data_IF_760640101736
#
_entry.id   IF_760640101736
#
_cell.length_a   1.000
_cell.length_b   1.000
_cell.length_c   1.000
_cell.angle_alpha   90.00
_cell.angle_beta   90.00
_cell.angle_gamma   90.00
#
_symmetry.space_group_name_H-M   'P 1'
#
loop_
_entity.id
_entity.type
_entity.pdbx_description
1 polymer ?
#
# COMPACT_ATOMS: atom_id res chain seq x y z
N UNK A 1 17.26 -38.62 -39.01
CA UNK A 1 15.54 -38.39 -38.99
C UNK A 1 15.26 -37.38 -37.84
N UNK A 2 15.25 -36.12 -38.24
CA UNK A 2 14.80 -35.18 -37.27
C UNK A 2 13.86 -35.28 -36.97
N UNK A 3 13.93 -34.71 -35.50
CA UNK A 3 12.44 -35.61 -34.84
C UNK A 3 11.56 -33.82 -35.17
N UNK A 4 10.44 -34.13 -35.38
CA UNK A 4 9.52 -33.21 -35.53
C UNK A 4 8.97 -32.41 -34.25
N UNK A 5 9.08 -31.03 -34.45
CA UNK A 5 9.02 -29.97 -33.07
C UNK A 5 7.90 -30.12 -32.35
N UNK A 6 7.68 -30.26 -31.44
CA UNK A 6 6.79 -30.68 -29.89
C UNK A 6 5.70 -29.76 -30.41
N UNK A 7 4.53 -30.24 -30.18
CA UNK A 7 3.15 -29.47 -30.67
C UNK A 7 3.59 -28.52 -29.17
N UNK A 8 2.62 -27.44 -30.37
CA UNK A 8 2.04 -26.05 -29.03
C UNK A 8 1.51 -26.25 -28.31
N UNK A 9 1.94 -26.16 -26.93
CA UNK A 9 0.95 -26.03 -25.55
C UNK A 9 -0.36 -25.38 -26.02
N UNK A 10 -0.90 -26.31 -25.32
CA UNK A 10 -2.76 -25.73 -25.81
C UNK A 10 -2.59 -24.13 -24.88
N UNK A 11 -3.06 -23.53 -25.43
CA UNK A 11 -3.53 -21.92 -24.85
C UNK A 11 -4.69 -22.30 -23.69
N UNK A 12 -4.06 -21.75 -22.65
CA UNK A 12 -5.19 -22.37 -21.61
C UNK A 12 -6.45 -20.97 -21.91
N UNK A 13 -7.36 -21.10 -22.82
CA UNK A 13 -8.79 -20.34 -22.51
C UNK A 13 -9.63 -20.11 -21.53
N UNK A 14 -9.07 -20.48 -20.40
CA UNK A 14 -10.02 -19.69 -19.15
C UNK A 14 -9.92 -18.71 -19.16
N UNK A 15 -11.36 -18.25 -18.52
CA UNK A 15 -11.71 -17.27 -17.60
C UNK A 15 -10.66 -16.14 -16.73
N UNK A 16 -9.83 -17.21 -15.87
CA UNK A 16 -8.78 -16.20 -15.56
C UNK A 16 -7.89 -15.81 -16.54
N UNK A 17 -7.24 -16.73 -17.88
CA UNK A 17 -6.26 -16.30 -18.45
C UNK A 17 -6.75 -15.13 -19.28
N UNK A 18 -8.17 -14.83 -19.59
CA UNK A 18 -8.60 -13.43 -20.32
C UNK A 18 -8.53 -12.89 -19.22
N UNK A 19 -8.99 -12.52 -17.82
CA UNK A 19 -8.97 -11.66 -17.11
C UNK A 19 -7.96 -10.61 -17.17
N UNK A 20 -7.01 -12.03 -16.98
CA UNK A 20 -5.11 -11.39 -16.72
C UNK A 20 -4.60 -10.74 -17.87
N UNK A 21 -5.18 -10.88 -19.31
CA UNK A 21 -4.49 -11.02 -20.24
C UNK A 21 -5.09 -9.09 -20.30
N UNK A 22 -6.37 -9.22 -20.17
CA UNK A 22 -7.03 -7.43 -20.01
C UNK A 22 -6.64 -6.48 -19.26
N UNK A 23 -6.00 -7.50 -17.82
CA UNK A 23 -5.85 -6.39 -16.99
C UNK A 23 -4.29 -6.05 -17.25
N UNK A 24 -3.31 -7.10 -18.18
CA UNK A 24 -2.60 -6.12 -18.39
C UNK A 24 -2.27 -5.24 -19.86
N UNK A 25 -3.35 -5.34 -20.47
CA UNK A 25 -3.54 -4.39 -21.41
C UNK A 25 -3.71 -3.02 -20.55
N UNK A 26 -4.32 -3.20 -19.78
CA UNK A 26 -4.77 -1.98 -19.06
C UNK A 26 -4.39 -1.66 -17.38
N UNK A 27 -3.21 -1.09 -17.21
CA UNK A 27 -2.60 -1.04 -16.42
C UNK A 27 -3.28 -0.10 -15.25
N UNK A 28 -3.91 1.18 -15.37
CA UNK A 28 -4.01 2.11 -14.96
C UNK A 28 -5.57 1.63 -14.01
N UNK A 29 -6.62 0.20 -14.65
CA UNK A 29 -7.39 -0.74 -14.23
C UNK A 29 -7.00 -1.29 -13.12
N UNK A 30 -5.21 -2.06 -13.58
CA UNK A 30 -4.70 -3.62 -12.17
C UNK A 30 -4.45 -1.95 -10.88
N UNK A 31 -3.90 -0.64 -10.93
CA UNK A 31 -4.22 -0.13 -10.03
C UNK A 31 -5.19 0.43 -9.35
N UNK A 32 -6.27 0.90 -9.82
CA UNK A 32 -7.48 0.93 -9.26
C UNK A 32 -8.09 -0.35 -8.84
N UNK A 33 -7.83 -0.99 -8.94
CA UNK A 33 -8.15 -2.54 -8.28
C UNK A 33 -7.62 -2.57 -7.12
N UNK A 34 -6.08 -2.64 -7.06
CA UNK A 34 -5.79 -2.78 -6.05
C UNK A 34 -5.63 -1.99 -4.96
N UNK A 35 -5.33 -0.37 -5.24
CA UNK A 35 -5.39 0.78 -4.46
C UNK A 35 -6.52 0.57 -3.25
N UNK A 36 -8.00 0.62 -3.34
CA UNK A 36 -8.67 -0.03 -2.62
C UNK A 36 -9.18 -1.01 -2.13
N UNK A 37 -8.71 -2.05 -2.99
CA UNK A 37 -8.89 -3.86 -2.69
C UNK A 37 -8.01 -4.01 -1.67
N UNK A 38 -6.75 -3.41 -1.62
CA UNK A 38 -6.13 -3.73 0.01
C UNK A 38 -6.73 -3.27 1.38
N UNK A 39 -6.58 -1.91 1.27
CA UNK A 39 -7.00 -1.29 2.26
C UNK A 39 -8.29 -1.19 2.96
N UNK A 40 -9.43 -1.27 1.85
CA UNK A 40 -10.56 -1.40 2.11
C UNK A 40 -11.62 -2.95 1.80
N UNK A 41 -11.57 -3.35 1.07
CA UNK A 41 -12.14 -4.89 0.73
C UNK A 41 -11.11 -5.73 1.73
N UNK A 42 -10.47 -5.87 1.60
CA UNK A 42 -9.20 -7.43 2.09
C UNK A 42 -9.50 -7.05 3.67
N UNK A 43 -9.52 -5.95 4.23
CA UNK A 43 -9.59 -5.06 5.65
C UNK A 43 -11.18 -5.55 6.46
N UNK A 44 -12.03 -5.78 5.21
CA UNK A 44 -13.67 -5.50 5.52
C UNK A 44 -14.47 -4.16 5.42
N UNK A 45 -13.46 -2.85 6.24
CA UNK A 45 -13.69 -2.02 6.08
C UNK A 45 -14.83 -1.15 5.06
N UNK A 46 -14.77 -1.49 3.80
CA UNK A 46 -16.25 -1.38 3.22
C UNK A 46 -16.30 -2.73 2.56
N UNK A 47 -17.17 -3.19 3.09
CA UNK A 47 -17.56 -4.77 2.85
C UNK A 47 -18.70 -4.86 1.85
N UNK A 48 -18.31 -5.43 0.52
CA UNK A 48 -18.97 -6.28 -0.40
C UNK A 48 -20.64 -7.03 -0.17
N UNK A 49 -20.47 -7.22 1.09
CA UNK A 49 -22.04 -7.37 1.41
C UNK A 49 -22.92 -6.38 1.38
N UNK A 50 -22.72 -4.95 1.71
CA UNK A 50 -23.25 -3.68 1.47
C UNK A 50 -23.91 -3.29 -0.32
N UNK A 51 -23.61 -4.81 -1.07
CA UNK A 51 -24.14 -4.83 -2.26
C UNK A 51 -25.62 -5.22 -2.39
N UNK A 52 -25.89 -6.25 -0.96
CA UNK A 52 -26.96 -7.11 -0.98
C UNK A 52 -27.75 -6.24 0.11
N UNK A 53 -27.03 -5.56 1.38
CA UNK A 53 -27.64 -5.18 2.44
C UNK A 53 -28.17 -3.60 2.31
N UNK A 54 -27.09 -3.04 1.86
CA UNK A 54 -27.51 -1.59 1.57
C UNK A 54 -26.70 -0.85 0.61
N UNK A 55 -27.16 -1.06 -0.67
CA UNK A 55 -26.88 -0.75 -2.49
C UNK A 55 -26.41 0.33 -2.99
N UNK A 56 -27.12 1.40 -1.77
CA UNK A 56 -27.14 2.75 -1.76
C UNK A 56 -25.84 3.53 -1.14
N UNK A 57 -25.26 2.56 0.15
CA UNK A 57 -23.88 2.87 0.49
C UNK A 57 -23.13 2.32 0.00
N UNK A 58 -22.87 1.22 -0.63
CA UNK A 58 -22.27 0.27 -1.20
C UNK A 58 -21.69 1.31 -2.63
N UNK A 59 -22.31 2.30 -3.23
CA UNK A 59 -22.18 2.56 -4.97
C UNK A 59 -21.89 3.94 -3.93
N UNK A 60 -22.20 4.70 -2.95
CA UNK A 60 -21.43 5.45 -3.24
C UNK A 60 -19.66 5.49 -1.75
N UNK A 61 -19.64 4.80 -1.22
CA UNK A 61 -18.31 4.15 -0.62
C UNK A 61 -17.60 3.74 -2.27
N UNK A 62 -18.09 3.02 -2.89
CA UNK A 62 -17.37 2.78 -4.46
C UNK A 62 -16.55 3.42 -5.20
N UNK A 63 -18.19 4.50 -5.30
CA UNK A 63 -17.16 6.10 -5.84
C UNK A 63 -16.28 6.97 -5.08
N UNK A 64 -16.65 6.86 -3.93
CA UNK A 64 -15.44 7.35 -3.01
C UNK A 64 -14.14 6.79 -3.38
N UNK A 65 -13.75 5.54 -2.77
CA UNK A 65 -12.83 4.54 -2.65
C UNK A 65 -11.94 4.89 -4.18
N UNK A 66 -12.94 4.87 -5.54
CA UNK A 66 -12.17 5.04 -6.49
C UNK A 66 -11.76 6.88 -7.22
N UNK A 67 -12.69 7.53 -6.36
CA UNK A 67 -12.51 9.17 -6.70
C UNK A 67 -11.14 9.27 -5.44
N UNK A 68 -10.86 8.76 -5.01
CA UNK A 68 -9.58 9.19 -4.10
C UNK A 68 -8.41 8.22 -3.68
N UNK A 69 -8.78 7.00 -3.98
CA UNK A 69 -7.60 5.68 -4.18
C UNK A 69 -6.67 6.29 -5.48
N UNK A 70 -7.63 5.77 -6.57
CA UNK A 70 -6.98 5.55 -8.16
C UNK A 70 -6.08 6.82 -8.66
N UNK A 71 -6.98 8.56 -7.92
CA UNK A 71 -6.09 9.13 -8.08
C UNK A 71 -4.75 9.69 -7.22
N UNK A 72 -5.18 9.10 -6.17
CA UNK A 72 -3.96 9.52 -4.91
C UNK A 72 -2.79 8.43 -5.32
N UNK A 73 -3.29 7.34 -5.80
CA UNK A 73 -1.93 6.56 -6.50
C UNK A 73 -1.14 7.04 -7.54
N UNK A 74 -1.69 7.28 -8.68
CA UNK A 74 -1.71 7.15 -10.36
C UNK A 74 -0.26 8.68 -9.73
N UNK A 75 -1.17 9.91 -9.01
CA UNK A 75 -0.53 11.40 -8.54
C UNK A 75 0.64 10.69 -8.25
N UNK A 76 0.86 9.82 -7.12
CA UNK A 76 2.51 9.85 -6.37
C UNK A 76 2.62 9.10 -6.94
N UNK A 77 2.91 8.00 -7.54
CA UNK A 77 3.78 7.28 -9.00
C UNK A 77 4.09 8.49 -10.18
N UNK A 78 3.27 9.57 -10.85
CA UNK A 78 3.65 10.25 -11.95
C UNK A 78 4.64 11.71 -11.15
N UNK A 79 4.16 11.41 -9.60
CA UNK A 79 5.05 12.26 -9.19
C UNK A 79 6.85 12.16 -9.03
N UNK A 80 6.68 10.35 -8.76
CA UNK A 80 7.98 9.77 -8.50
C UNK A 80 8.66 9.65 -9.99
N UNK A 81 8.18 9.53 -11.23
CA UNK A 81 8.47 9.25 -12.10
C UNK A 81 9.32 10.27 -12.57
N UNK A 82 7.71 11.43 -13.21
CA UNK A 82 8.39 12.55 -13.70
C UNK A 82 9.46 13.84 -12.49
N UNK A 83 9.63 13.58 -11.67
CA UNK A 83 10.74 14.11 -10.47
C UNK A 83 11.90 13.35 -10.19
N UNK A 84 12.02 12.14 -11.24
CA UNK A 84 13.44 10.86 -10.73
C UNK A 84 13.52 10.37 -9.90
N UNK A 85 12.59 10.48 -8.93
CA UNK A 85 12.63 9.83 -6.95
C UNK A 85 12.27 8.59 -6.60
N UNK A 86 12.88 8.63 -5.34
CA UNK A 86 12.74 6.69 -5.07
C UNK A 86 11.76 6.51 -3.62
N UNK A 87 11.56 5.34 -3.24
CA UNK A 87 10.37 5.19 -2.48
C UNK A 87 10.49 6.20 -1.35
N UNK A 88 11.67 6.83 -1.11
CA UNK A 88 11.27 7.76 0.38
C UNK A 88 10.18 8.85 -0.30
N UNK A 89 10.15 8.87 -1.62
CA UNK A 89 9.66 10.34 -1.81
C UNK A 89 8.00 9.96 -1.89
N UNK A 90 7.64 8.72 -2.24
CA UNK A 90 6.51 7.57 -2.66
C UNK A 90 5.98 7.62 -0.74
N UNK A 91 6.99 7.32 -0.13
CA UNK A 91 6.29 7.17 1.52
C UNK A 91 5.76 8.65 1.92
N UNK A 92 6.74 9.36 2.08
CA UNK A 92 6.23 10.60 1.81
C UNK A 92 5.20 11.51 1.57
N UNK A 93 4.82 11.25 -0.07
CA UNK A 93 3.72 11.93 -0.39
C UNK A 93 2.76 11.05 -0.24
N UNK A 94 2.27 10.09 -0.22
CA UNK A 94 1.27 8.97 0.40
C UNK A 94 0.96 9.20 2.13
N UNK A 95 2.25 9.31 2.92
CA UNK A 95 1.57 10.56 4.60
C UNK A 95 0.72 11.17 4.03
N UNK A 96 1.24 12.64 3.11
CA UNK A 96 0.50 13.69 3.00
C UNK A 96 -0.89 13.34 2.11
N UNK A 97 -1.03 12.16 1.40
CA UNK A 97 -2.24 11.48 0.82
C UNK A 97 -3.20 11.19 2.25
N UNK A 98 -2.34 10.71 2.98
CA UNK A 98 -2.90 10.16 4.19
C UNK A 98 -4.06 11.76 4.91
N UNK A 99 -3.03 12.76 5.25
CA UNK A 99 -3.78 13.79 6.01
C UNK A 99 -4.78 14.47 4.89
N UNK A 100 -4.55 14.14 3.46
CA UNK A 100 -5.75 14.54 2.53
C UNK A 100 -7.32 13.99 2.99
N UNK A 101 -7.32 12.80 2.41
CA UNK A 101 -8.06 11.69 3.14
C UNK A 101 -8.59 11.76 4.47
N UNK A 102 -8.22 11.31 5.04
CA UNK A 102 -8.44 10.81 7.02
C UNK A 102 -8.57 12.42 7.63
N UNK A 103 -7.93 13.60 7.23
CA UNK A 103 -7.60 14.59 8.38
C UNK A 103 -8.82 15.32 7.45
N UNK A 104 -8.47 16.02 6.18
CA UNK A 104 -9.23 16.56 5.93
C UNK A 104 -10.45 16.45 5.07
N UNK A 105 -10.72 15.17 4.44
CA UNK A 105 -11.71 14.49 4.09
C UNK A 105 -12.60 14.34 5.16
N UNK A 106 -12.21 12.79 5.67
CA UNK A 106 -13.10 11.86 6.77
C UNK A 106 -12.99 13.29 7.78
N UNK A 107 -12.21 13.60 8.09
CA UNK A 107 -11.34 13.87 9.50
C UNK A 107 -11.78 13.46 10.65
N UNK A 108 -10.78 12.06 10.47
CA UNK A 108 -10.40 11.49 11.38
C UNK A 108 -9.33 11.40 12.20
N UNK A 109 -8.54 12.12 12.11
CA UNK A 109 -7.48 12.65 12.65
C UNK A 109 -7.90 13.40 13.68
N UNK A 110 -9.06 14.43 13.18
CA UNK A 110 -9.23 15.40 13.90
C UNK A 110 -10.88 15.34 15.32
N UNK A 111 -11.63 14.96 14.63
CA UNK A 111 -13.00 14.51 15.02
C UNK A 111 -12.44 13.44 16.18
N UNK A 112 -12.98 12.98 17.46
CA UNK A 112 -13.33 12.01 18.34
C UNK A 112 -14.59 11.14 17.57
N UNK A 113 -15.13 11.78 16.95
CA UNK A 113 -16.69 10.85 16.60
C UNK A 113 -16.36 10.32 15.59
N UNK A 114 -15.58 10.64 14.75
CA UNK A 114 -14.89 10.02 13.02
C UNK A 114 -14.07 9.05 13.70
N UNK A 115 -13.48 8.80 14.21
CA UNK A 115 -12.74 8.07 14.64
C UNK A 115 -12.64 6.44 14.40
N UNK A 116 -12.66 5.55 13.70
CA UNK A 116 -12.51 3.94 13.91
C UNK A 116 -12.94 3.52 15.34
N UNK A 117 -12.43 3.80 16.33
CA UNK A 117 -11.96 2.99 17.50
C UNK A 117 -12.69 3.27 18.55
N UNK A 118 -14.04 3.91 18.40
CA UNK A 118 -14.62 4.19 19.52
C UNK A 118 -13.95 5.25 20.96
N UNK A 119 -13.68 4.49 21.74
CA UNK A 119 -13.26 4.93 23.01
C UNK A 119 -12.16 5.83 22.31
N UNK A 120 -10.99 5.00 22.01
CA UNK A 120 -9.73 5.44 21.13
C UNK A 120 -9.89 6.98 21.10
N UNK A 121 -10.72 7.18 20.38
CA UNK A 121 -11.17 8.53 19.93
C UNK A 121 -10.69 9.32 20.71
N UNK A 122 -10.80 9.87 22.18
CA UNK A 122 -10.02 11.15 23.11
C UNK A 122 -9.15 10.39 23.60
N UNK A 123 -8.21 9.49 23.05
CA UNK A 123 -7.22 9.10 23.69
C UNK A 123 -5.84 9.74 22.54
N UNK A 124 -5.05 10.30 23.24
CA UNK A 124 -4.16 11.12 22.70
C UNK A 124 -4.56 12.48 21.59
N UNK A 125 -5.76 12.55 22.17
CA UNK A 125 -6.42 13.69 21.64
C UNK A 125 -6.14 15.56 22.32
N UNK A 126 -5.52 16.09 21.55
CA UNK A 126 -4.84 17.03 21.91
C UNK A 126 -4.44 18.60 21.27
N UNK A 127 -5.21 19.65 21.07
CA UNK A 127 -4.76 20.43 19.91
C UNK A 127 -5.77 20.63 19.11
N UNK A 128 -6.91 19.42 19.39
CA UNK A 128 -7.87 19.04 17.72
C UNK A 128 -7.39 17.79 17.22
N UNK A 129 -6.02 17.48 17.23
CA UNK A 129 -5.80 16.58 16.62
C UNK A 129 -5.34 15.28 17.52
N UNK A 130 -6.22 13.97 16.96
CA UNK A 130 -5.68 12.66 17.75
C UNK A 130 -3.84 12.20 17.07
N UNK A 131 -2.87 12.39 18.29
CA UNK A 131 -1.59 12.11 17.60
C UNK A 131 -1.40 10.99 18.19
N UNK A 132 -1.92 9.85 18.38
CA UNK A 132 -1.86 8.46 18.26
C UNK A 132 -2.65 7.83 17.17
N UNK A 133 -3.67 8.27 16.80
CA UNK A 133 -4.22 8.46 15.40
C UNK A 133 -3.50 8.49 14.52
N UNK A 134 -2.89 9.67 14.21
CA UNK A 134 -2.15 10.00 13.34
C UNK A 134 -1.08 9.49 12.35
N UNK A 135 -0.33 9.01 13.16
CA UNK A 135 1.05 8.49 12.71
C UNK A 135 0.14 6.88 12.23
N UNK A 136 -0.85 6.20 13.37
CA UNK A 136 -1.44 4.69 12.91
C UNK A 136 -2.28 4.97 11.12
N UNK A 137 -2.64 5.69 11.25
CA UNK A 137 -3.56 5.98 9.77
C UNK A 137 -2.60 7.05 8.70
N UNK A 138 -1.39 7.44 8.67
CA UNK A 138 -0.57 7.47 7.76
C UNK A 138 -0.04 6.16 7.64
N UNK A 139 0.26 5.58 8.58
CA UNK A 139 0.95 3.95 8.19
C UNK A 139 0.21 3.04 7.70
N UNK A 140 -1.00 2.99 8.21
CA UNK A 140 -2.25 2.25 7.19
C UNK A 140 -2.30 2.59 5.70
N UNK A 141 -2.00 4.19 5.03
CA UNK A 141 -1.85 4.94 3.82
C UNK A 141 -0.77 4.61 3.24
N UNK A 142 0.83 4.37 4.23
CA UNK A 142 1.53 4.68 3.11
C UNK A 142 2.03 3.54 2.44
N UNK A 143 1.70 2.59 3.52
CA UNK A 143 1.58 0.90 3.23
C UNK A 143 1.01 0.17 2.16
N UNK A 144 -0.10 -0.12 2.93
CA UNK A 144 -1.35 -0.37 2.47
C UNK A 144 -1.94 -0.05 1.31
N UNK A 145 -2.49 1.56 1.35
CA UNK A 145 -3.37 2.36 0.16
C UNK A 145 -2.03 2.82 -1.29
N UNK A 146 -0.56 2.79 -0.63
CA UNK A 146 -0.52 3.29 -1.87
C UNK A 146 1.19 2.36 -1.81
N UNK A 147 2.17 1.78 -0.80
CA UNK A 147 3.45 1.50 -0.75
C UNK A 147 2.92 -0.02 -2.01
N UNK A 148 2.00 -1.21 -0.78
CA UNK A 148 1.69 -2.16 -1.29
C UNK A 148 1.39 -1.85 -3.12
N UNK A 149 0.72 -1.18 -3.23
CA UNK A 149 0.35 -1.11 -4.61
C UNK A 149 1.18 -0.72 -5.88
N UNK A 150 1.89 0.03 -5.47
CA UNK A 150 3.06 0.37 -6.21
C UNK A 150 4.17 -0.86 -6.82
N UNK A 151 4.33 -1.09 -5.36
CA UNK A 151 5.47 -1.89 -5.19
C UNK A 151 5.14 -3.44 -6.19
N UNK A 152 3.84 -4.40 -5.91
CA UNK A 152 3.19 -5.09 -7.07
C UNK A 152 2.61 -5.25 -8.16
N UNK A 153 2.39 -3.42 -8.60
CA UNK A 153 1.97 -3.28 -9.82
C UNK A 153 3.72 -3.09 -10.69
N UNK A 154 4.81 -2.29 -9.94
CA UNK A 154 6.05 -2.63 -10.75
C UNK A 154 6.37 -4.87 -10.71
N UNK A 155 6.56 -5.29 -10.35
CA UNK A 155 6.39 -6.28 -10.68
C UNK A 155 5.59 -7.08 -11.24
N UNK A 156 4.45 -6.79 -11.84
CA UNK A 156 3.50 -6.96 -13.02
C UNK A 156 3.89 -6.34 -14.17
N UNK A 157 4.38 -4.67 -14.08
CA UNK A 157 4.02 -3.97 -15.16
C UNK A 157 6.35 -3.85 -15.37
N UNK A 158 7.08 -4.63 -15.26
CA UNK A 158 8.75 -4.19 -15.01
C UNK A 158 8.87 -3.16 -16.29
N UNK A 159 8.12 -3.33 -17.70
CA UNK A 159 7.67 -2.88 -18.65
C UNK A 159 8.04 -1.19 -18.72
N UNK A 160 7.09 -0.66 -17.46
CA UNK A 160 6.42 0.54 -16.75
C UNK A 160 6.95 0.92 -15.91
N UNK A 161 8.29 0.48 -15.38
CA UNK A 161 9.45 0.97 -14.52
C UNK A 161 9.60 2.52 -14.73
N UNK A 162 9.76 3.55 -14.70
CA UNK A 162 10.25 4.68 -14.52
C UNK A 162 9.03 5.55 -16.16
N UNK A 163 8.57 5.11 -16.34
CA UNK A 163 7.54 5.55 -17.66
C UNK A 163 6.50 5.93 -17.23
N UNK A 164 6.01 7.79 -17.58
CA UNK A 164 4.68 8.00 -16.98
C UNK A 164 3.42 7.61 -17.76
N UNK A 165 2.35 7.36 -17.04
CA UNK A 165 1.34 7.01 -17.69
C UNK A 165 0.59 7.79 -17.80
N UNK A 166 0.51 9.04 -17.42
CA UNK A 166 -0.34 9.84 -17.62
C UNK A 166 -0.18 11.26 -18.89
N UNK A 167 -0.54 11.63 -19.42
CA UNK A 167 -0.02 13.00 -20.31
C UNK A 167 -0.03 13.90 -19.31
N UNK A 168 0.30 14.93 -19.54
CA UNK A 168 0.23 16.58 -19.14
C UNK A 168 -1.25 16.71 -18.31
N UNK A 169 -1.83 16.58 -19.17
CA UNK A 169 -3.46 16.93 -19.49
C UNK A 169 -4.01 16.12 -18.50
N UNK A 170 -3.67 14.78 -18.75
CA UNK A 170 -4.54 13.38 -17.86
C UNK A 170 -3.97 13.68 -16.44
N UNK A 171 -2.68 14.14 -15.94
CA UNK A 171 -2.45 15.01 -14.44
C UNK A 171 -3.16 15.60 -14.44
N UNK A 172 -3.49 16.45 -14.84
CA UNK A 172 -4.65 17.52 -14.20
C UNK A 172 -6.07 17.32 -14.03
N UNK A 173 -6.32 16.32 -14.79
CA UNK A 173 -7.72 15.95 -14.48
C UNK A 173 -7.98 14.85 -13.81
N UNK A 174 -6.95 14.02 -13.46
CA UNK A 174 -6.69 12.92 -12.72
C UNK A 174 -6.66 13.63 -11.08
N UNK A 175 -5.79 15.06 -10.97
CA UNK A 175 -5.94 16.13 -9.64
C UNK A 175 -7.12 16.36 -9.57
N UNK A 176 -8.07 16.82 -10.08
CA UNK A 176 -9.13 17.38 -9.98
C UNK A 176 -10.14 16.64 -9.20
N UNK A 177 -9.91 15.40 -9.66
CA UNK A 177 -10.98 14.37 -9.04
C UNK A 177 -11.10 14.35 -7.51
N UNK A 178 -9.98 14.42 -7.00
CA UNK A 178 -10.14 14.16 -5.53
C UNK A 178 -9.96 15.00 -4.95
N UNK A 179 -10.06 16.75 -5.70
CA UNK A 179 -10.53 18.03 -4.95
C UNK A 179 -12.22 17.94 -4.81
N UNK A 180 -12.66 17.35 -5.80
CA UNK A 180 -14.29 17.12 -5.93
C UNK A 180 -14.96 16.25 -4.58
N UNK A 181 -14.38 15.11 -4.83
CA UNK A 181 -14.03 14.33 -3.67
C UNK A 181 -13.98 14.45 -2.67
N UNK A 182 -13.06 15.03 -2.48
CA UNK A 182 -12.57 15.65 -0.99
C UNK A 182 -13.84 16.71 -0.31
N UNK A 183 -14.30 17.85 -0.87
CA UNK A 183 -15.23 18.54 -1.35
C UNK A 183 -16.57 18.29 -0.68
N UNK A 184 -16.86 17.10 -0.90
CA UNK A 184 -17.80 16.28 -0.97
C UNK A 184 -18.05 15.59 0.61
N UNK A 185 -16.97 15.17 0.51
CA UNK A 185 -16.88 14.54 2.26
C UNK A 185 -16.49 15.62 3.12
N UNK A 186 -15.92 16.57 3.29
CA UNK A 186 -15.94 17.58 4.20
C UNK A 186 -17.54 18.37 4.02
N UNK A 187 -18.40 18.14 3.00
CA UNK A 187 -19.73 18.73 2.79
C UNK A 187 -20.63 17.53 4.51
N UNK A 188 -20.34 15.86 3.56
CA UNK A 188 -21.05 15.70 4.05
C UNK A 188 -20.98 15.04 5.87
N UNK A 189 -19.22 14.90 6.16
CA UNK A 189 -18.90 15.06 7.58
C UNK A 189 -19.53 16.55 7.99
N UNK A 190 -19.23 17.38 7.70
CA UNK A 190 -19.80 18.87 8.52
C UNK A 190 -21.35 18.89 8.38
N UNK A 191 -22.34 18.07 7.89
CA UNK A 191 -23.89 18.14 7.30
C UNK A 191 -24.37 16.97 8.29
N UNK A 192 -23.99 15.87 8.04
CA UNK A 192 -24.56 14.59 8.48
C UNK A 192 -24.00 14.16 9.86
N UNK A 193 -23.03 14.07 9.99
CA UNK A 193 -21.96 13.89 11.43
C UNK A 193 -21.98 14.82 12.68
N UNK A 194 -21.86 16.66 11.32
CA UNK A 194 -22.32 17.49 12.89
C UNK A 194 -20.96 18.00 12.98
N UNK A 195 -19.25 17.56 12.51
CA UNK A 195 -18.45 17.97 13.07
C UNK A 195 -17.72 19.09 11.96
N UNK A 196 -17.11 20.21 12.39
CA UNK A 196 -15.95 21.23 11.96
C UNK A 196 -14.23 21.41 12.57
N UNK A 197 -13.86 20.67 11.85
CA UNK A 197 -12.14 21.00 12.67
C UNK A 197 -11.85 22.28 12.82
N UNK A 198 -12.31 23.01 12.53
CA UNK A 198 -12.10 24.59 12.56
C UNK A 198 -11.05 24.81 11.76
N UNK A 199 -11.31 26.59 11.40
CA UNK A 199 -10.03 26.94 10.44
C UNK A 199 -9.07 27.11 10.70
N UNK A 200 -8.36 26.95 11.79
CA UNK A 200 -7.30 26.89 12.50
C UNK A 200 -6.06 25.44 12.20
N UNK A 201 -7.21 24.21 12.46
CA UNK A 201 -6.85 22.88 12.33
C UNK A 201 -6.85 22.72 10.89
N UNK A 202 -7.16 23.33 9.65
CA UNK A 202 -7.63 23.10 8.27
C UNK A 202 -6.46 23.93 8.36
N UNK A 203 -5.82 25.13 8.17
CA UNK A 203 -4.89 25.18 7.81
C UNK A 203 -3.40 24.76 8.47
N UNK A 204 -3.44 24.30 9.30
CA UNK A 204 -2.26 23.55 9.93
C UNK A 204 -2.43 22.28 8.94
N UNK A 205 -3.47 21.95 8.79
CA UNK A 205 -3.42 20.31 7.85
C UNK A 205 -3.03 20.17 6.05
N UNK A 206 -3.36 21.92 5.93
CA UNK A 206 -3.10 22.44 4.49
C UNK A 206 -1.40 22.89 4.56
N UNK A 207 -0.94 23.33 5.47
CA UNK A 207 0.67 23.55 5.46
C UNK A 207 1.13 22.28 5.55
N UNK A 208 0.87 21.40 6.64
CA UNK A 208 1.53 20.21 7.11
C UNK A 208 1.45 19.42 5.53
N UNK A 209 0.28 18.88 4.45
CA UNK A 209 0.82 18.66 3.46
C UNK A 209 1.56 19.72 2.15
N UNK A 210 1.87 20.71 2.42
CA UNK A 210 2.36 20.99 1.41
C UNK A 210 3.78 20.90 1.76
N UNK A 211 4.15 21.20 2.73
CA UNK A 211 5.74 20.93 4.23
C UNK A 211 6.22 19.46 3.19
N UNK A 212 5.08 18.47 3.76
CA UNK A 212 5.63 17.30 3.62
C UNK A 212 5.85 17.00 1.78
N UNK A 213 4.93 17.22 1.25
CA UNK A 213 5.41 17.43 -0.67
C UNK A 213 6.46 18.08 -0.78
N UNK A 214 6.52 19.31 -0.45
CA UNK A 214 7.88 19.94 -0.69
C UNK A 214 9.08 18.95 0.17
N UNK A 215 9.02 18.78 1.12
CA UNK A 215 10.42 17.41 1.74
C UNK A 215 10.24 16.52 0.67
N UNK A 216 8.98 15.45 0.14
CA UNK A 216 9.29 14.52 -0.84
C UNK A 216 9.63 15.66 -1.95
N UNK A 217 9.62 16.21 -2.45
CA UNK A 217 10.42 17.12 -3.52
C UNK A 217 11.80 16.72 -3.49
N UNK A 218 12.01 17.68 -2.05
CA UNK A 218 14.25 17.72 -2.11
C UNK A 218 14.36 16.35 -1.81
N UNK A 219 13.62 15.03 -0.95
CA UNK A 219 14.21 14.10 -0.79
C UNK A 219 15.35 13.44 -1.93
N UNK A 220 16.47 12.82 -1.43
CA UNK A 220 17.18 12.18 -2.58
C UNK A 220 16.72 10.95 -2.68
N UNK A 221 17.33 10.94 -4.02
CA UNK A 221 16.49 9.43 -4.83
C UNK A 221 17.00 8.41 -3.84
N UNK A 222 18.32 8.00 -3.32
CA UNK A 222 18.45 6.89 -3.36
C UNK A 222 18.57 6.89 -1.22
N UNK A 223 17.61 7.47 -0.80
CA UNK A 223 17.73 7.66 0.68
C UNK A 223 17.32 6.49 1.59
N UNK A 224 16.31 5.73 0.73
CA UNK A 224 15.80 4.43 0.80
C UNK A 224 16.52 3.23 0.03
N UNK A 225 17.99 3.26 0.18
CA UNK A 225 18.44 2.48 -0.98
C UNK A 225 18.94 0.89 0.02
N UNK A 226 18.31 -0.36 -0.67
CA UNK A 226 18.53 -1.59 0.10
C UNK A 226 20.08 -1.42 -0.21
N UNK A 227 20.80 -2.96 1.12
CA UNK A 227 22.00 -2.94 0.84
C UNK A 227 22.94 -3.65 -0.47
N UNK A 228 23.54 -3.45 -1.10
CA UNK A 228 24.45 -4.47 -2.05
C UNK A 228 24.26 -5.21 -2.03
N UNK A 229 24.14 -6.58 -3.38
CA UNK A 229 24.00 -7.69 -3.58
C UNK A 229 22.60 -8.51 -3.19
N UNK A 230 22.58 -9.89 -3.30
CA UNK A 230 21.66 -10.80 -3.02
C UNK A 230 21.12 -10.51 -1.49
N UNK A 231 19.63 -10.77 -1.14
CA UNK A 231 19.17 -10.93 -0.03
C UNK A 231 19.79 -11.70 0.99
N UNK A 232 20.11 -11.34 2.18
CA UNK A 232 20.29 -12.14 3.11
C UNK A 232 19.71 -13.02 4.03
N UNK A 233 18.46 -13.22 3.45
CA UNK A 233 17.40 -14.06 4.39
C UNK A 233 16.43 -14.46 3.50
N UNK A 234 15.93 -15.54 3.30
CA UNK A 234 14.83 -16.18 2.54
C UNK A 234 13.49 -15.68 2.63
N UNK A 235 12.73 -15.86 1.89
CA UNK A 235 11.40 -15.22 1.87
C UNK A 235 10.72 -15.08 2.66
N UNK A 236 10.48 -16.60 3.41
CA UNK A 236 9.65 -17.17 4.50
C UNK A 236 9.61 -15.99 5.62
N UNK A 237 11.22 -15.65 5.59
CA UNK A 237 11.47 -14.74 6.62
C UNK A 237 10.94 -13.27 6.66
N UNK A 238 11.21 -13.07 5.62
CA UNK A 238 10.22 -11.33 4.79
C UNK A 238 8.71 -11.73 4.76
N UNK A 239 8.16 -13.12 4.65
CA UNK A 239 6.50 -12.98 5.03
C UNK A 239 7.14 -12.69 6.73
N UNK A 240 6.86 -13.64 7.06
CA UNK A 240 6.86 -13.60 9.10
C UNK A 240 7.01 -12.34 9.34
N UNK A 241 8.01 -11.80 9.13
CA UNK A 241 8.04 -9.85 9.35
C UNK A 241 7.42 -9.21 8.94
N UNK A 242 6.48 -8.88 8.24
CA UNK A 242 5.63 -8.86 7.12
C UNK A 242 4.11 -8.96 7.93
N UNK A 243 3.79 -10.05 8.30
CA UNK A 243 2.77 -10.56 9.05
C UNK A 243 2.99 -10.07 10.59
N UNK A 244 4.02 -9.94 11.17
CA UNK A 244 4.00 -9.34 12.34
C UNK A 244 4.45 -7.28 12.62
N UNK A 245 4.44 -7.19 11.36
CA UNK A 245 4.47 -5.61 11.04
C UNK A 245 3.21 -5.19 11.47
N UNK A 246 2.07 -5.93 11.11
CA UNK A 246 0.76 -4.88 10.75
C UNK A 246 -0.04 -5.46 12.45
N UNK A 247 0.18 -6.94 12.81
CA UNK A 247 0.19 -7.30 14.13
C UNK A 247 0.63 -6.34 15.32
N UNK A 248 1.98 -5.96 14.91
CA UNK A 248 2.13 -5.04 16.08
C UNK A 248 2.06 -4.05 16.16
N UNK A 249 1.29 -3.21 15.08
CA UNK A 249 0.93 -1.97 15.16
C UNK A 249 -0.38 -1.75 15.68
N UNK A 250 -0.99 -2.85 15.35
CA UNK A 250 -2.80 -2.92 15.81
C UNK A 250 -2.67 -3.16 17.26
N UNK A 251 -1.44 -4.28 18.02
CA UNK A 251 -1.28 -4.42 19.08
C UNK A 251 -0.94 -2.80 20.09
N UNK A 252 -0.34 -2.09 19.41
CA UNK A 252 0.55 -1.19 20.00
C UNK A 252 -0.68 0.34 20.39
N UNK A 253 -1.70 0.02 19.31
CA UNK A 253 -3.07 0.90 19.82
C UNK A 253 -3.60 0.35 20.69
N UNK A 254 -3.97 -1.07 20.66
CA UNK A 254 -5.21 -1.46 21.09
C UNK A 254 -4.88 -2.19 22.65
N UNK A 255 -3.18 -2.21 22.85
CA UNK A 255 -2.80 -2.84 24.08
C UNK A 255 -2.33 -1.41 24.86
N UNK A 256 -2.12 -0.71 24.18
CA UNK A 256 -1.29 0.20 24.99
C UNK A 256 -2.43 1.95 25.53
N UNK A 257 -3.65 1.87 24.84
CA UNK A 257 -4.00 2.45 25.02
C UNK A 257 -5.39 1.83 26.50
N UNK A 258 -5.31 0.57 26.39
CA UNK A 258 -6.25 0.16 27.78
C UNK A 258 -5.20 0.11 29.14
N UNK A 259 -3.63 0.07 28.66
CA UNK A 259 -2.64 -0.14 29.94
C UNK A 259 -2.44 1.74 30.66
N UNK A 260 -3.37 2.76 30.17
CA UNK A 260 -3.21 3.73 30.45
C UNK A 260 -1.61 4.25 30.06
N UNK A 261 -0.90 3.89 29.14
CA UNK A 261 0.55 4.55 28.90
C UNK A 261 0.08 5.65 28.36
N UNK A 262 0.82 6.78 28.72
CA UNK A 262 1.00 8.17 27.81
C UNK A 262 1.18 7.79 26.73
N UNK A 263 -0.27 8.85 26.12
CA UNK A 263 -0.34 8.87 24.55
C UNK A 263 0.75 9.15 23.29
N UNK A 264 1.84 10.26 24.22
CA UNK A 264 3.05 10.62 23.26
C UNK A 264 4.13 9.64 23.31
N UNK A 265 4.20 8.43 24.21
CA UNK A 265 5.10 7.35 24.58
C UNK A 265 4.58 6.28 22.75
N UNK A 266 3.47 6.20 22.83
CA UNK A 266 2.49 5.63 21.54
C UNK A 266 2.65 6.25 20.78
N UNK A 267 2.10 7.43 20.13
CA UNK A 267 2.58 8.46 18.95
C UNK A 267 3.74 8.37 18.70
N UNK A 268 5.37 8.17 19.51
CA UNK A 268 6.34 8.05 19.58
C UNK A 268 6.67 6.53 18.82
N UNK A 269 6.18 5.40 19.59
CA UNK A 269 6.35 4.39 19.30
C UNK A 269 5.95 3.70 18.11
N UNK A 270 4.85 4.47 17.19
CA UNK A 270 4.67 3.68 15.99
C UNK A 270 5.47 3.77 14.99
N UNK A 271 6.13 5.61 14.59
CA UNK A 271 7.48 5.79 13.37
C UNK A 271 8.38 5.06 13.66
N UNK A 272 8.93 5.03 15.52
CA UNK A 272 10.39 4.45 15.51
C UNK A 272 10.15 2.92 15.41
N UNK A 273 8.86 2.08 15.54
CA UNK A 273 8.57 0.62 15.55
C UNK A 273 8.87 0.65 13.50
N UNK A 274 8.31 1.72 12.58
CA UNK A 274 8.17 1.53 11.27
C UNK A 274 9.94 1.38 11.04
N UNK A 275 10.49 2.53 11.76
CA UNK A 275 12.33 2.81 11.23
C UNK A 275 12.87 1.35 11.13
N UNK A 276 12.64 0.70 12.35
CA UNK A 276 12.61 -0.88 12.84
C UNK A 276 12.70 -1.61 11.51
N UNK A 277 11.34 -1.92 11.13
CA UNK A 277 10.99 -2.45 10.53
C UNK A 277 11.67 -2.45 8.68
N UNK A 278 11.62 -0.88 8.67
CA UNK A 278 12.24 -0.34 7.03
C UNK A 278 13.96 -0.43 7.59
N UNK A 279 14.47 -0.20 8.05
CA UNK A 279 16.11 -0.76 8.46
C UNK A 279 15.99 -2.01 8.14
N UNK A 280 15.66 -2.95 9.05
CA UNK A 280 15.46 -4.50 8.46
C UNK A 280 15.34 -4.96 7.10
N UNK A 281 14.24 -4.00 6.68
CA UNK A 281 14.03 -4.41 4.96
C UNK A 281 14.81 -4.08 4.07
N UNK A 282 15.59 -3.34 4.41
CA UNK A 282 16.90 -2.31 3.33
C UNK A 282 17.75 -2.79 3.75
N UNK A 283 18.00 -3.57 5.13
CA UNK A 283 19.47 -4.75 5.43
C UNK A 283 19.64 -5.95 4.89
N UNK A 284 18.31 -6.26 4.55
CA UNK A 284 17.99 -7.76 4.04
C UNK A 284 17.13 -8.30 2.64
N UNK A 285 16.90 -7.34 1.87
CA UNK A 285 16.51 -7.31 1.29
C UNK A 285 17.97 -7.44 -0.55
N UNK A 286 18.54 -6.97 -0.04
CA UNK A 286 19.31 -6.34 -1.43
C UNK A 286 19.48 -6.20 -2.63
N UNK A 287 19.77 -5.69 -3.47
CA UNK A 287 19.25 -4.86 -4.84
C UNK A 287 19.33 -5.86 -6.25
N UNK A 288 19.72 -7.07 -5.87
CA UNK A 288 19.47 -8.41 -7.30
C UNK A 288 19.17 -9.62 -6.59
N UNK A 289 18.39 -10.21 -7.17
CA UNK A 289 17.32 -11.32 -7.06
C UNK A 289 16.40 -11.28 -5.69
N UNK A 290 15.96 -10.26 -5.61
CA UNK A 290 15.30 -9.77 -4.50
C UNK A 290 13.61 -9.78 -4.24
N UNK A 291 13.10 -9.81 -5.26
CA UNK A 291 11.67 -9.81 -5.99
C UNK A 291 11.03 -11.00 -4.82
N UNK A 292 10.93 -12.08 -5.08
CA UNK A 292 10.46 -12.76 -3.85
C UNK A 292 10.43 -12.63 -2.17
N UNK A 293 11.42 -12.24 -1.95
CA UNK A 293 11.76 -11.26 -0.32
C UNK A 293 10.48 -10.29 -0.71
N UNK A 294 10.46 -9.27 -1.12
CA UNK A 294 9.50 -8.54 -1.31
C UNK A 294 8.12 -8.42 -1.53
N UNK A 295 8.20 -9.60 -2.18
CA UNK A 295 6.63 -10.18 -2.39
C UNK A 295 5.96 -11.20 -1.82
N UNK A 296 6.92 -11.71 -0.92
CA UNK A 296 6.63 -12.09 0.13
C UNK A 296 6.12 -11.77 1.37
N UNK A 297 7.23 -10.39 1.24
CA UNK A 297 6.85 -9.12 2.56
C UNK A 297 5.65 -8.83 2.30
N UNK A 298 5.44 -8.04 1.08
CA UNK A 298 3.82 -7.75 1.20
C UNK A 298 2.61 -8.55 1.17
N UNK A 299 3.05 -9.58 0.83
CA UNK A 299 2.05 -10.63 1.28
C UNK A 299 1.48 -10.97 2.71
N UNK A 300 2.52 -11.05 3.38
CA UNK A 300 3.23 -10.93 4.48
C UNK A 300 2.53 -9.65 5.58
N UNK A 301 2.56 -8.43 5.29
CA UNK A 301 1.93 -7.42 4.98
C UNK A 301 0.27 -7.58 5.34
N UNK A 302 -0.55 -7.92 4.16
CA UNK A 302 -2.04 -7.98 3.49
C UNK A 302 -2.51 -9.70 4.18
N UNK A 303 -1.69 -10.55 4.77
CA UNK A 303 -2.47 -11.94 5.58
C UNK A 303 -2.70 -11.34 7.04
N UNK A 304 -2.52 -10.46 7.93
CA UNK A 304 -3.46 -10.16 8.52
C UNK A 304 -4.60 -9.43 8.74
N UNK A 305 -4.56 -8.60 7.09
CA UNK A 305 -5.93 -7.93 6.90
C UNK A 305 -7.04 -9.36 6.17
N UNK A 306 -5.97 -10.09 5.85
CA UNK A 306 -6.92 -11.41 5.05
C UNK A 306 -7.81 -12.30 6.06
N UNK A 307 -7.21 -12.44 7.16
CA UNK A 307 -7.53 -13.00 8.17
C UNK A 307 -8.39 -12.40 9.33
N UNK A 308 -8.15 -11.21 9.37
CA UNK A 308 -9.24 -10.21 10.27
C UNK A 308 -10.51 -10.08 9.64
N UNK A 309 -9.99 -9.65 8.20
CA UNK A 309 -11.80 -9.34 7.37
C UNK A 309 -11.81 -10.58 6.99
N UNK A 310 -11.38 -11.99 6.74
CA UNK A 310 -12.33 -13.14 7.04
C UNK A 310 -13.36 -13.91 7.90
N UNK A 311 -12.40 -13.15 9.20
CA UNK A 311 -13.07 -13.53 10.63
C UNK A 311 -14.52 -12.59 10.48
N UNK A 312 -14.37 -11.32 10.58
CA UNK A 312 -15.24 -10.60 10.54
C UNK A 312 -16.58 -10.32 9.42
N UNK A 313 -16.00 -11.39 8.47
CA UNK A 313 -17.44 -11.18 7.57
C UNK A 313 -17.44 -12.68 6.87
N UNK A 314 -17.47 -13.95 7.96
CA UNK A 314 -17.52 -15.41 7.76
C UNK A 314 -19.00 -15.50 7.61
N UNK A 315 -20.01 -14.87 8.33
CA UNK A 315 -21.17 -14.65 7.68
C UNK A 315 -21.57 -14.03 6.42
N UNK A 316 -20.51 -13.16 5.68
CA UNK A 316 -20.85 -13.12 4.59
C UNK A 316 -20.06 -13.30 3.20
N UNK A 317 -20.99 -14.22 2.27
CA UNK A 317 -20.42 -14.73 1.36
C UNK A 317 -19.49 -14.26 0.45
N UNK A 318 -19.30 -12.98 0.24
CA UNK A 318 -19.03 -12.29 -1.01
C UNK A 318 -17.19 -11.81 -0.59
N UNK A 319 -16.84 -11.99 0.68
CA UNK A 319 -15.32 -11.71 1.50
C UNK A 319 -14.57 -11.90 0.77
N UNK A 320 -14.66 -13.61 0.93
CA UNK A 320 -13.44 -14.43 0.13
C UNK A 320 -13.06 -14.54 -1.25
N UNK A 321 -13.88 -13.29 -1.94
CA UNK A 321 -13.62 -12.97 -3.56
C UNK A 321 -12.04 -12.29 -3.24
N UNK A 322 -11.88 -10.82 -3.21
CA UNK A 322 -10.85 -10.32 -2.57
C UNK A 322 -10.25 -10.65 -2.12
N UNK A 323 -10.00 -12.04 -1.09
CA UNK A 323 -9.03 -13.28 -0.32
C UNK A 323 -8.39 -13.79 -1.44
N UNK A 324 -9.22 -14.76 -2.08
CA UNK A 324 -9.30 -15.66 -3.60
C UNK A 324 -8.39 -14.65 -4.46
N UNK A 325 -8.53 -13.83 -4.91
CA UNK A 325 -8.09 -12.65 -5.73
C UNK A 325 -6.20 -12.14 -5.61
N UNK A 326 -6.21 -12.06 -4.27
CA UNK A 326 -5.00 -11.69 -3.19
C UNK A 326 -3.94 -12.93 -3.38
N UNK A 327 -4.76 -14.28 -2.98
CA UNK A 327 -4.01 -15.28 -2.84
C UNK A 327 -3.83 -15.73 -4.32
N UNK A 328 -4.55 -15.81 -5.34
CA UNK A 328 -4.12 -16.03 -7.10
C UNK A 328 -2.95 -15.31 -7.27
N UNK A 329 -2.98 -13.48 -6.71
CA UNK A 329 -1.85 -12.82 -7.40
C UNK A 329 -0.32 -13.19 -6.93
N UNK A 330 -0.63 -13.32 -5.62
CA UNK A 330 0.53 -13.98 -4.66
C UNK A 330 1.29 -15.39 -5.40
N UNK A 331 0.28 -16.14 -5.95
CA UNK A 331 1.06 -17.60 -6.05
C UNK A 331 1.47 -16.94 -7.62
N UNK A 332 1.02 -16.33 -8.53
CA UNK A 332 1.27 -15.24 -9.69
C UNK A 332 2.63 -15.39 -9.55
N UNK A 333 2.70 -14.20 -8.88
CA UNK A 333 4.14 -13.28 -8.62
C UNK A 333 4.80 -14.52 -8.40
N UNK A 334 5.02 -15.19 -6.93
CA UNK A 334 5.66 -15.64 -6.51
C UNK A 334 6.36 -17.03 -8.00
N UNK A 335 5.59 -17.39 -8.50
CA UNK A 335 5.57 -18.43 -9.56
C UNK A 335 6.55 -17.87 -10.71
N UNK A 336 6.58 -16.53 -11.30
CA UNK A 336 7.16 -15.84 -11.63
C UNK A 336 8.35 -15.13 -11.63
N UNK A 337 8.85 -15.11 -10.32
CA UNK A 337 10.36 -14.84 -9.94
C UNK A 337 11.18 -16.23 -9.47
N UNK A 338 11.84 -17.53 -10.10
CA UNK A 338 12.29 -18.09 -9.28
C UNK A 338 13.39 -18.21 -8.04
N UNK A 339 13.77 -18.65 -7.50
CA UNK A 339 14.86 -18.43 -6.27
C UNK A 339 16.24 -17.99 -6.85
N UNK A 340 16.86 -17.27 -6.93
CA UNK A 340 18.26 -17.29 -7.45
C UNK A 340 19.31 -18.23 -6.63
N UNK A 341 19.60 -19.61 -7.42
CA UNK A 341 20.77 -20.49 -7.05
C UNK A 341 21.54 -19.71 -6.03
N UNK A 342 21.76 -20.31 -4.61
CA UNK A 342 22.82 -19.52 -3.92
C UNK A 342 24.33 -19.25 -4.90
N UNK A 343 24.75 -18.38 -4.89
CA UNK A 343 25.84 -18.18 -5.64
C UNK A 343 27.42 -18.93 -5.49
N UNK A 344 26.76 -20.21 -4.72
CA UNK A 344 28.05 -20.83 -4.51
C UNK A 344 28.30 -21.60 -5.42
N UNK A 345 27.51 -21.92 -6.10
CA UNK A 345 27.97 -22.96 -7.65
C UNK A 345 28.31 -22.44 -8.79
N UNK A 346 28.24 -21.13 -9.16
CA UNK A 346 29.29 -20.95 -10.56
C UNK A 346 31.07 -21.65 -10.22
N UNK A 347 30.69 -22.74 -11.03
CA UNK A 347 32.48 -23.74 -11.57
C UNK A 347 32.90 -22.07 -12.23
N UNK A 348 33.80 -21.72 -11.92
CA UNK A 348 34.84 -21.51 -13.09
C UNK A 348 34.39 -21.45 -14.41
N UNK A 349 34.47 -20.75 -15.25
CA UNK A 349 34.33 -21.15 -16.76
C UNK A 349 35.79 -22.05 -17.28
N UNK A 350 35.50 -23.52 -17.78
CA UNK A 350 36.97 -24.00 -17.95
C UNK A 350 37.91 -23.06 -19.00
N UNK A 351 38.78 -22.89 -18.28
CA UNK A 351 39.61 -22.08 -18.79
C UNK A 351 40.27 -20.97 -18.40
N UNK A 352 40.15 -20.63 -17.23
CA UNK A 352 40.79 -19.78 -16.26
C UNK A 352 42.26 -20.11 -15.31
N UNK A 353 42.22 -21.41 -15.85
CA UNK A 353 43.54 -22.06 -14.79
C UNK A 353 44.49 -22.41 -15.77
N UNK A 354 45.41 -21.51 -16.25
CA UNK A 354 46.70 -20.85 -17.18
C UNK A 354 46.91 -19.76 -17.34
N UNK A 355 47.50 -19.09 -16.30
CA UNK A 355 48.38 -18.08 -16.52
C UNK A 355 49.06 -17.31 -15.30
N UNK A 356 49.41 -17.88 -14.93
CA UNK A 356 50.26 -17.28 -14.04
C UNK A 356 51.71 -18.66 -13.61
N UNK A 357 52.44 -18.39 -14.33
CA UNK A 357 53.79 -18.51 -13.83
C UNK A 357 55.38 -17.79 -14.04
#
# INVERSE_FOLDING_TARGET
MIEPPPPPTPRRNGILARVGRYLRAHPILFLALLTPGIPEYLSGSSAFANILLNPGWFVLGLLFNLGMYVPGVLLIREAQVRWNKGWATVLALAAAYAIVEEGIGLSTMFSPKTTPFGAAGNYGHFLGVNWVWVPEVMLIHMVFSIGIPLLLFAYVFPELRGKSLLSNRGTLTVGAIPTVDITILVIFVSRLIGYWMGDGVLLGALLAVAGICLLAYLLPKNLLHPRPGPPTRGPLAFGIVGSLFYLGTILMVNVLENTHVPPILVALSIPAYCGVYLWWVLRNSGTVGHERQLITFAFGLILPLIVIGAAAQILVPFVLVADLLAILLFRHLYRKFPTSAPLGRMSPPPGAAATYS
#
